data_IF_513126656435
#
_entry.id   IF_513126656435
#
_cell.length_a   1.000
_cell.length_b   1.000
_cell.length_c   1.000
_cell.angle_alpha   90.00
_cell.angle_beta   90.00
_cell.angle_gamma   90.00
#
_symmetry.space_group_name_H-M   'P 1'
#
loop_
_entity.id
_entity.type
_entity.pdbx_description
1 polymer ?
#
# COMPACT_ATOMS: atom_id res chain seq x y z
N UNK A 1 -12.85 52.54 -24.22
CA UNK A 1 -12.20 52.56 -23.23
C UNK A 1 -12.29 50.98 -22.16
N UNK A 2 -13.54 50.50 -21.70
CA UNK A 2 -13.76 49.41 -21.47
C UNK A 2 -13.83 48.23 -22.11
N UNK A 3 -13.52 47.88 -23.35
CA UNK A 3 -13.32 46.44 -24.24
C UNK A 3 -12.07 46.09 -24.08
N UNK A 4 -10.85 46.92 -23.59
CA UNK A 4 -9.44 46.47 -24.15
C UNK A 4 -8.99 46.16 -22.44
N UNK A 5 -9.74 45.78 -21.49
CA UNK A 5 -9.59 45.20 -19.81
C UNK A 5 -9.92 43.54 -20.02
N UNK A 6 -10.89 43.27 -21.16
CA UNK A 6 -11.32 42.02 -21.08
C UNK A 6 -10.39 40.59 -21.68
N UNK A 7 -8.98 40.87 -22.48
CA UNK A 7 -8.54 40.41 -22.98
C UNK A 7 -7.39 39.33 -22.49
N UNK A 8 -6.91 39.47 -21.19
CA UNK A 8 -6.37 39.04 -20.26
C UNK A 8 -6.38 38.36 -19.24
N UNK A 9 -7.36 37.58 -19.27
CA UNK A 9 -8.02 36.67 -18.06
C UNK A 9 -8.19 35.30 -18.78
N UNK A 10 -8.07 35.07 -19.94
CA UNK A 10 -8.62 33.72 -20.69
C UNK A 10 -7.96 32.89 -20.91
N UNK A 11 -5.97 33.29 -20.85
CA UNK A 11 -4.88 32.38 -21.43
C UNK A 11 -4.19 32.25 -19.87
N UNK A 12 -4.50 31.28 -18.90
CA UNK A 12 -4.00 30.40 -18.09
C UNK A 12 -5.13 29.05 -17.70
N UNK A 13 -5.25 28.52 -18.69
CA UNK A 13 -5.48 27.11 -18.69
C UNK A 13 -4.06 26.16 -17.89
N UNK A 14 -3.73 26.77 -16.85
CA UNK A 14 -2.39 26.40 -16.18
C UNK A 14 -2.45 24.18 -16.52
N UNK A 15 -1.58 24.27 -17.58
CA UNK A 15 -1.20 22.46 -17.96
C UNK A 15 -0.43 21.91 -16.41
N UNK A 16 -1.65 21.33 -15.94
CA UNK A 16 -1.26 20.73 -14.06
C UNK A 16 -0.28 20.10 -15.02
N UNK A 17 1.47 20.45 -14.34
CA UNK A 17 2.49 19.26 -14.75
C UNK A 17 2.23 18.17 -14.51
N UNK A 18 2.97 17.02 -14.93
CA UNK A 18 2.69 15.85 -15.04
C UNK A 18 3.19 15.23 -13.79
N UNK A 19 4.39 15.86 -13.37
CA UNK A 19 4.88 15.47 -11.76
C UNK A 19 3.84 15.73 -10.72
N UNK A 20 2.70 16.44 -11.27
CA UNK A 20 1.88 17.07 -9.55
C UNK A 20 0.95 15.75 -9.59
N UNK A 21 0.88 15.53 -10.92
CA UNK A 21 -0.19 13.78 -11.32
C UNK A 21 0.58 12.51 -10.48
N UNK A 22 1.32 12.94 -10.63
CA UNK A 22 2.20 11.37 -10.02
C UNK A 22 2.67 11.54 -8.68
N UNK A 23 2.99 12.82 -8.36
CA UNK A 23 3.14 13.16 -6.58
C UNK A 23 2.09 14.12 -6.51
N UNK A 24 0.34 12.94 -6.45
CA UNK A 24 -0.54 13.51 -5.65
C UNK A 24 -0.23 13.47 -4.07
N UNK A 25 -1.25 14.28 -3.03
CA UNK A 25 -0.84 13.74 -1.77
C UNK A 25 -0.90 11.94 -1.77
N UNK A 26 -2.55 11.83 -2.08
CA UNK A 26 -2.89 10.16 -1.74
C UNK A 26 -1.82 9.29 -2.08
N UNK A 27 -1.01 8.87 -3.14
CA UNK A 27 0.08 8.91 -3.86
C UNK A 27 1.01 8.61 -2.77
N UNK A 28 1.82 10.12 -2.40
CA UNK A 28 2.73 10.00 -1.26
C UNK A 28 2.35 9.16 0.20
N UNK A 29 0.69 9.21 0.73
CA UNK A 29 0.54 9.11 1.68
C UNK A 29 0.16 7.08 1.64
N UNK A 30 0.24 7.04 0.27
CA UNK A 30 -0.30 4.88 0.11
C UNK A 30 1.50 4.91 -0.14
N UNK A 31 2.40 5.20 -0.57
CA UNK A 31 3.36 5.26 -0.75
C UNK A 31 4.44 5.29 0.80
N UNK A 32 4.43 6.40 1.97
CA UNK A 32 5.05 5.99 2.79
C UNK A 32 4.29 5.20 3.76
N UNK A 33 3.18 5.11 3.61
CA UNK A 33 2.67 4.16 4.89
C UNK A 33 2.93 2.67 4.14
N UNK A 34 3.30 2.15 3.10
CA UNK A 34 3.84 1.07 2.73
C UNK A 34 5.04 1.33 2.78
N UNK A 35 6.04 1.97 2.15
CA UNK A 35 7.29 1.94 2.14
C UNK A 35 7.79 1.61 4.08
N UNK A 36 7.61 2.52 4.51
CA UNK A 36 7.74 2.43 6.31
C UNK A 36 7.14 1.49 6.79
N UNK A 37 5.65 0.89 6.36
CA UNK A 37 5.31 -0.64 6.84
C UNK A 37 6.10 -1.84 6.76
N UNK A 38 6.82 -1.70 5.44
CA UNK A 38 7.43 -2.90 4.66
C UNK A 38 8.84 -2.63 4.51
N UNK A 39 9.29 -1.25 4.87
CA UNK A 39 10.99 -1.39 5.10
C UNK A 39 11.70 -2.41 6.12
N UNK A 40 12.72 -3.64 5.38
CA UNK A 40 13.15 -4.55 6.62
C UNK A 40 12.05 -5.07 6.66
N UNK A 41 11.14 -5.46 6.08
CA UNK A 41 10.32 -6.82 6.29
C UNK A 41 10.96 -8.26 6.34
N UNK A 42 10.33 -9.17 6.95
CA UNK A 42 10.70 -10.44 6.75
C UNK A 42 10.56 -10.73 4.89
N UNK A 43 9.75 -10.36 4.13
CA UNK A 43 9.78 -10.66 3.05
C UNK A 43 10.99 -10.09 2.21
N UNK A 44 11.48 -8.86 2.70
CA UNK A 44 12.58 -8.58 2.00
C UNK A 44 14.19 -9.92 2.31
N UNK A 45 14.13 -9.60 3.40
CA UNK A 45 15.10 -10.80 3.87
C UNK A 45 14.89 -12.51 3.64
N UNK A 46 13.95 -12.41 3.03
CA UNK A 46 13.39 -14.01 2.49
C UNK A 46 14.21 -13.75 0.88
N UNK A 47 13.21 -12.60 0.23
CA UNK A 47 13.99 -12.75 -0.97
C UNK A 47 15.50 -12.61 -1.33
N UNK A 48 16.23 -11.82 -0.51
CA UNK A 48 17.22 -12.40 -0.59
C UNK A 48 18.26 -13.18 -0.26
N UNK A 49 17.69 -14.01 0.75
CA UNK A 49 17.77 -15.39 1.11
C UNK A 49 17.95 -16.34 -0.17
N UNK A 50 16.63 -16.40 -0.53
CA UNK A 50 16.44 -17.16 -2.01
C UNK A 50 16.86 -16.68 -2.97
N UNK A 51 17.19 -15.49 -3.04
CA UNK A 51 17.92 -14.98 -4.56
C UNK A 51 19.41 -15.18 -3.69
N UNK A 52 20.22 -15.39 -3.03
CA UNK A 52 21.17 -15.79 -2.94
C UNK A 52 21.30 -17.67 -3.25
N UNK A 53 20.42 -18.20 -3.11
CA UNK A 53 20.56 -19.93 -3.33
C UNK A 53 20.19 -19.93 -5.03
N UNK A 54 18.82 -18.92 -5.24
CA UNK A 54 18.95 -19.30 -7.02
C UNK A 54 18.75 -17.91 -7.69
N UNK A 55 18.58 -17.98 -8.91
CA UNK A 55 18.71 -17.02 -10.12
C UNK A 55 17.98 -15.86 -9.37
N UNK A 56 19.08 -14.49 -9.09
CA UNK A 56 18.28 -13.31 -8.34
C UNK A 56 17.22 -12.62 -9.21
N UNK A 57 17.13 -12.60 -10.85
CA UNK A 57 16.30 -12.24 -11.60
C UNK A 57 14.91 -13.14 -11.66
N UNK A 58 14.94 -14.69 -11.04
CA UNK A 58 13.82 -15.66 -11.17
C UNK A 58 12.95 -14.67 -10.09
N UNK A 59 13.72 -14.44 -8.96
CA UNK A 59 13.20 -14.18 -7.46
C UNK A 59 12.72 -12.97 -7.90
N UNK A 60 13.49 -11.60 -8.44
CA UNK A 60 12.38 -10.81 -8.20
C UNK A 60 11.21 -10.30 -9.05
N UNK A 61 11.68 -10.90 -10.07
CA UNK A 61 10.10 -11.08 -11.10
C UNK A 61 9.42 -12.01 -10.58
N UNK A 62 9.63 -13.26 -9.56
CA UNK A 62 8.47 -13.84 -9.12
C UNK A 62 7.84 -12.94 -7.63
N UNK A 63 8.44 -12.34 -7.00
CA UNK A 63 8.42 -11.64 -6.14
C UNK A 63 7.66 -10.09 -6.55
N UNK A 64 7.86 -9.56 -7.70
CA UNK A 64 6.86 -8.84 -8.08
C UNK A 64 5.75 -9.04 -8.79
N UNK A 65 5.42 -10.14 -9.63
CA UNK A 65 4.22 -10.91 -9.64
C UNK A 65 3.56 -11.05 -8.35
N UNK A 66 4.01 -11.81 -7.67
CA UNK A 66 3.43 -12.36 -6.47
C UNK A 66 2.84 -11.24 -5.82
N UNK A 67 3.66 -9.92 -5.41
CA UNK A 67 2.91 -8.57 -4.57
C UNK A 67 1.77 -7.95 -5.48
N UNK A 68 2.19 -7.95 -7.21
CA UNK A 68 1.15 -7.21 -8.10
C UNK A 68 -0.27 -8.06 -7.88
N UNK A 69 -0.42 -9.43 -8.00
CA UNK A 69 -1.73 -10.33 -7.65
C UNK A 69 -1.81 -10.02 -6.26
N UNK A 70 -1.44 -10.42 -5.37
CA UNK A 70 -1.66 -9.65 -3.83
C UNK A 70 -2.56 -8.82 -3.47
N UNK A 71 -1.53 -7.82 -4.17
CA UNK A 71 -2.31 -6.19 -3.89
C UNK A 71 -3.57 -5.87 -4.57
N UNK A 72 -3.48 -6.66 -5.99
CA UNK A 72 -4.88 -6.28 -7.12
C UNK A 72 -6.06 -7.30 -6.17
N UNK A 73 -5.61 -8.62 -5.41
CA UNK A 73 -6.64 -9.34 -4.75
C UNK A 73 -7.23 -8.40 -3.82
N UNK A 74 -6.26 -8.16 -2.73
CA UNK A 74 -6.68 -7.11 -1.92
C UNK A 74 -7.37 -5.63 -2.22
N UNK A 75 -7.48 -5.07 -3.25
CA UNK A 75 -8.09 -4.04 -3.94
C UNK A 75 -9.63 -4.12 -3.88
N UNK A 76 -9.56 -5.32 -4.72
CA UNK A 76 -10.97 -6.20 -5.28
C UNK A 76 -11.57 -6.57 -3.96
N UNK A 77 -10.54 -7.27 -3.46
CA UNK A 77 -11.52 -7.87 -2.23
C UNK A 77 -12.35 -7.29 -1.10
N UNK A 78 -11.21 -5.85 -0.89
CA UNK A 78 -11.71 -4.82 -0.06
C UNK A 78 -12.92 -4.23 -0.38
N UNK A 79 -12.67 -3.56 -1.52
CA UNK A 79 -14.14 -3.19 -2.47
C UNK A 79 -15.24 -3.88 -2.02
N UNK A 80 -15.22 -5.34 -2.29
CA UNK A 80 -16.31 -6.24 -2.33
C UNK A 80 -16.55 -6.27 -1.05
N UNK A 81 -16.00 -6.30 0.25
CA UNK A 81 -15.57 -6.53 1.41
C UNK A 81 -16.48 -4.80 2.43
N UNK A 82 -15.94 -3.93 1.79
CA UNK A 82 -16.13 -2.89 2.41
C UNK A 82 -17.61 -2.51 2.08
N UNK A 83 -18.47 -3.43 1.09
CA UNK A 83 -19.91 -2.98 0.60
C UNK A 83 -20.86 -3.86 1.46
N UNK A 84 -20.19 -4.49 1.75
CA UNK A 84 -21.05 -5.71 2.72
C UNK A 84 -20.74 -5.64 4.24
N UNK A 85 -19.59 -5.06 4.74
CA UNK A 85 -18.82 -5.23 6.47
C UNK A 85 -18.80 -4.50 6.96
N UNK A 86 -19.13 -3.74 8.05
CA UNK A 86 -19.60 -2.18 8.69
C UNK A 86 -17.91 -2.97 9.14
N UNK A 87 -17.23 -1.24 8.94
CA UNK A 87 -15.61 -1.23 9.57
C UNK A 87 -15.53 -1.64 11.16
N UNK A 88 -16.87 -1.89 11.83
CA UNK A 88 -16.73 -2.06 13.10
C UNK A 88 -16.68 -3.65 13.38
N UNK A 89 -17.14 -4.31 12.53
CA UNK A 89 -16.65 -5.90 12.78
C UNK A 89 -15.38 -6.46 12.28
N UNK A 90 -14.85 -5.22 11.32
CA UNK A 90 -12.96 -5.67 10.74
C UNK A 90 -12.52 -4.91 11.59
N UNK A 91 -12.58 -4.29 12.65
CA UNK A 91 -12.04 -3.78 13.72
C UNK A 91 -12.46 -4.68 14.92
N UNK A 92 -13.30 -5.33 15.53
CA UNK A 92 -13.70 -6.50 16.39
C UNK A 92 -12.87 -7.68 15.81
N UNK A 93 -12.60 -8.12 14.67
CA UNK A 93 -12.20 -9.07 14.27
C UNK A 93 -10.54 -9.20 14.37
N UNK A 94 -9.88 -8.05 13.95
CA UNK A 94 -8.48 -7.61 14.58
C UNK A 94 -8.04 -7.27 15.64
N UNK A 95 -8.96 -6.65 16.64
CA UNK A 95 -8.70 -6.70 17.80
C UNK A 95 -8.53 -8.25 18.66
N UNK A 96 -9.75 -9.24 18.06
CA UNK A 96 -9.90 -10.79 18.70
C UNK A 96 -8.77 -10.83 17.83
N UNK A 97 -8.20 -11.16 16.81
CA UNK A 97 -7.02 -12.19 16.25
C UNK A 97 -5.68 -11.42 17.32
N UNK A 98 -5.57 -9.98 17.27
CA UNK A 98 -4.07 -9.58 18.64
C UNK A 98 -4.35 -10.18 19.59
N UNK A 99 -5.34 -10.60 19.99
CA UNK A 99 -5.45 -10.99 21.63
C UNK A 99 -5.30 -12.65 21.55
N UNK A 100 -5.15 -12.93 20.51
CA UNK A 100 -5.34 -14.66 20.28
C UNK A 100 -3.86 -14.78 20.24
N UNK A 101 -3.17 -14.07 18.93
CA UNK A 101 -2.01 -14.12 19.02
C UNK A 101 -0.76 -13.76 20.12
N UNK A 102 -1.39 -12.93 20.83
CA UNK A 102 -0.57 -12.28 22.14
C UNK A 102 -0.79 -13.11 23.33
N UNK A 103 -1.79 -13.48 23.27
CA UNK A 103 -1.63 -15.20 24.22
C UNK A 103 -1.05 -15.96 23.68
N UNK A 104 -1.34 -16.54 22.93
CA UNK A 104 -0.50 -17.48 22.09
C UNK A 104 1.37 -17.50 21.84
N UNK A 105 1.42 -16.14 21.67
CA UNK A 105 2.48 -15.65 21.98
C UNK A 105 3.25 -15.45 23.31
N UNK A 106 2.34 -15.61 24.37
CA UNK A 106 3.10 -15.38 25.81
C UNK A 106 2.86 -16.59 26.16
N UNK A 107 2.34 -17.91 25.78
CA UNK A 107 2.33 -19.03 26.50
C UNK A 107 3.58 -19.85 25.70
N UNK A 108 3.77 -19.35 23.89
CA UNK A 108 5.01 -19.81 23.65
C UNK A 108 6.27 -19.39 24.05
N UNK A 109 6.28 -18.35 24.85
CA UNK A 109 7.17 -18.32 25.60
C UNK A 109 7.68 -18.54 26.82
N UNK A 110 6.53 -19.16 27.50
CA UNK A 110 6.54 -20.03 29.03
C UNK A 110 7.26 -21.35 28.31
N UNK A 111 7.33 -21.48 26.97
CA UNK A 111 8.11 -23.25 27.12
C UNK A 111 9.04 -22.94 26.38
N UNK A 112 9.84 -21.91 26.32
CA UNK A 112 11.17 -22.13 25.32
C UNK A 112 12.34 -21.83 26.39
#
# INVERSE_FOLDING_TARGET
MSSVLQTEDENKKQKRPFLTQFFSPIFLKAFSINFFGEFGDKSQLATIGLAADENPFGVVLGGVVAQLVCTTAAVIGGKSLASQISERIVALSGGMLFIIFGIQSFLTSVDA
#
